data_IF_154361088591
#
_entry.id   IF_154361088591
#
_cell.length_a   1.000
_cell.length_b   1.000
_cell.length_c   1.000
_cell.angle_alpha   90.00
_cell.angle_beta   90.00
_cell.angle_gamma   90.00
#
_symmetry.space_group_name_H-M   'P 1'
#
loop_
_entity.id
_entity.type
_entity.pdbx_description
1 polymer ?
#
# COMPACT_ATOMS: atom_id res chain seq x y z
N UNK A 1 52.51 25.67 -15.43
CA UNK A 1 52.86 24.22 -14.96
C UNK A 1 51.67 23.06 -14.32
N UNK A 2 51.40 23.62 -12.48
CA UNK A 2 50.70 22.59 -11.91
C UNK A 2 49.20 22.70 -12.06
N UNK A 3 48.77 23.94 -12.91
CA UNK A 3 47.25 23.83 -13.96
C UNK A 3 46.74 22.86 -14.80
N UNK A 4 47.80 22.96 -15.54
CA UNK A 4 47.60 21.76 -16.44
C UNK A 4 47.47 20.33 -16.21
N UNK A 5 48.56 20.43 -15.27
CA UNK A 5 48.93 18.39 -14.27
C UNK A 5 47.52 18.06 -13.74
N UNK A 6 46.64 18.89 -13.06
CA UNK A 6 45.47 19.08 -12.75
C UNK A 6 44.50 18.24 -13.27
N UNK A 7 44.19 18.96 -14.66
CA UNK A 7 43.22 18.77 -15.87
C UNK A 7 43.91 17.53 -16.60
N UNK A 8 44.94 17.20 -16.89
CA UNK A 8 45.17 16.17 -16.99
C UNK A 8 44.46 14.80 -16.15
N UNK A 9 45.68 14.94 -14.70
CA UNK A 9 44.70 13.94 -13.78
C UNK A 9 42.73 13.65 -13.78
N UNK A 10 42.34 14.94 -13.67
CA UNK A 10 41.12 14.50 -14.02
C UNK A 10 40.16 14.29 -15.65
N UNK A 11 41.25 14.06 -16.87
CA UNK A 11 40.56 13.39 -17.75
C UNK A 11 41.05 12.68 -17.46
N UNK A 12 42.36 11.97 -17.00
CA UNK A 12 42.89 10.65 -16.93
C UNK A 12 41.82 9.56 -15.50
N UNK A 13 41.12 10.04 -15.07
CA UNK A 13 39.92 9.62 -14.04
C UNK A 13 38.93 9.29 -14.81
N UNK A 14 38.76 10.09 -15.73
CA UNK A 14 37.70 9.98 -16.06
C UNK A 14 37.70 9.36 -17.60
N UNK A 15 38.71 8.63 -17.98
CA UNK A 15 38.77 7.44 -18.81
C UNK A 15 39.23 6.54 -18.52
N UNK A 16 39.12 6.09 -17.29
CA UNK A 16 39.44 4.65 -17.17
C UNK A 16 38.12 4.16 -16.41
N UNK A 17 36.95 5.06 -16.87
CA UNK A 17 35.64 4.03 -16.85
C UNK A 17 35.11 3.03 -17.65
N UNK A 18 36.02 2.01 -17.26
CA UNK A 18 36.07 0.82 -18.32
C UNK A 18 34.71 0.23 -18.30
N UNK A 19 34.38 0.47 -19.25
CA UNK A 19 33.14 -0.13 -19.86
C UNK A 19 32.76 -1.65 -19.44
N UNK A 20 32.10 -1.60 -18.21
CA UNK A 20 31.83 -3.35 -17.43
C UNK A 20 31.59 -4.10 -17.85
N UNK A 21 32.46 -5.44 -18.44
CA UNK A 21 32.20 -6.53 -19.13
C UNK A 21 30.14 -6.72 -19.15
N UNK A 22 30.11 -6.53 -20.19
CA UNK A 22 28.00 -7.11 -19.88
C UNK A 22 27.65 -9.01 -19.38
N UNK A 23 29.36 -9.42 -19.78
CA UNK A 23 29.19 -10.88 -19.74
C UNK A 23 30.48 -11.46 -18.92
N UNK A 24 30.39 -12.80 -18.16
CA UNK A 24 31.76 -13.07 -17.21
C UNK A 24 31.69 -14.70 -17.88
N UNK A 25 32.69 -14.98 -18.14
CA UNK A 25 33.58 -16.89 -18.27
C UNK A 25 32.93 -17.89 -16.87
N UNK A 26 31.82 -18.57 -16.66
CA UNK A 26 31.26 -19.27 -15.96
C UNK A 26 32.40 -20.32 -15.52
N UNK A 27 32.53 -20.05 -14.04
CA UNK A 27 34.11 -21.30 -13.92
C UNK A 27 33.82 -22.88 -13.77
N UNK A 28 32.16 -22.81 -14.13
CA UNK A 28 32.29 -24.57 -14.21
C UNK A 28 31.80 -24.99 -15.42
N UNK A 29 31.65 -24.04 -16.77
CA UNK A 29 31.68 -24.50 -17.81
C UNK A 29 32.27 -23.48 -19.11
N UNK A 30 33.41 -24.13 -19.04
CA UNK A 30 34.10 -23.28 -20.23
C UNK A 30 33.69 -22.76 -21.57
N UNK A 31 32.55 -23.51 -21.96
CA UNK A 31 31.30 -22.86 -22.89
C UNK A 31 30.42 -21.61 -23.45
N UNK A 32 30.23 -21.78 -21.38
CA UNK A 32 28.94 -20.68 -20.92
C UNK A 32 29.59 -19.45 -20.36
N UNK A 33 29.19 -17.98 -21.43
CA UNK A 33 29.26 -17.18 -20.80
C UNK A 33 28.09 -16.55 -20.07
N UNK A 34 27.82 -15.71 -18.98
CA UNK A 34 26.73 -15.38 -18.24
C UNK A 34 26.81 -13.85 -18.46
N UNK A 35 25.40 -13.10 -18.51
CA UNK A 35 25.69 -12.03 -18.16
C UNK A 35 25.33 -11.26 -16.76
N UNK A 36 26.04 -10.61 -16.98
CA UNK A 36 26.06 -10.01 -15.30
C UNK A 36 25.41 -8.84 -14.72
N UNK A 37 24.46 -9.11 -15.47
CA UNK A 37 23.50 -8.14 -14.92
C UNK A 37 21.82 -8.61 -14.98
N UNK A 38 21.56 -9.72 -15.75
CA UNK A 38 20.29 -9.94 -15.24
C UNK A 38 19.93 -10.43 -14.50
N UNK A 39 20.40 -10.92 -13.33
CA UNK A 39 20.06 -11.25 -11.92
C UNK A 39 19.52 -9.42 -10.78
N UNK A 40 19.78 -8.54 -11.14
CA UNK A 40 19.01 -7.71 -9.90
C UNK A 40 18.36 -7.22 -10.49
N UNK A 41 16.98 -7.47 -9.77
CA UNK A 41 15.82 -7.37 -9.46
C UNK A 41 16.07 -5.81 -9.09
N UNK A 42 15.98 -4.41 -9.17
CA UNK A 42 15.55 -3.49 -9.05
C UNK A 42 14.74 -3.20 -7.86
N UNK A 43 14.47 -2.59 -6.67
CA UNK A 43 13.15 -2.18 -5.88
C UNK A 43 12.71 -1.45 -6.68
N UNK A 44 11.75 -0.91 -6.90
CA UNK A 44 10.96 0.27 -7.04
C UNK A 44 11.33 1.68 -5.58
N UNK A 45 11.04 2.46 -5.98
CA UNK A 45 11.43 3.34 -4.79
C UNK A 45 9.79 4.41 -5.01
N UNK A 46 9.26 4.27 -3.56
CA UNK A 46 8.20 4.91 -3.62
C UNK A 46 8.14 6.33 -2.22
N UNK A 47 9.21 6.90 -2.39
CA UNK A 47 9.77 8.08 -1.32
C UNK A 47 8.56 9.34 -1.05
N UNK A 48 8.10 8.86 0.22
CA UNK A 48 7.40 9.82 1.18
C UNK A 48 7.97 10.04 2.32
N UNK A 49 8.17 11.52 2.49
CA UNK A 49 8.69 11.94 3.61
C UNK A 49 7.84 11.46 5.51
N UNK A 50 8.60 11.63 5.94
CA UNK A 50 7.72 11.47 7.09
C UNK A 50 6.84 12.23 7.48
N UNK A 51 5.75 12.04 8.58
CA UNK A 51 4.81 12.64 8.64
C UNK A 51 4.77 12.65 10.03
N UNK A 52 4.37 14.20 10.67
CA UNK A 52 4.20 14.17 12.30
C UNK A 52 5.40 13.39 13.58
N UNK A 53 6.48 13.20 12.69
CA UNK A 53 7.54 12.34 13.39
C UNK A 53 7.21 11.20 13.23
N UNK A 54 6.54 10.53 12.58
CA UNK A 54 5.89 8.57 11.99
C UNK A 54 6.51 8.80 10.73
N UNK A 55 7.29 7.00 10.25
CA UNK A 55 7.27 7.06 8.94
C UNK A 55 6.37 6.74 8.35
N UNK A 56 6.18 6.66 6.78
CA UNK A 56 5.06 6.02 6.07
C UNK A 56 5.16 5.31 6.02
N UNK A 57 4.88 3.73 6.15
CA UNK A 57 4.89 2.47 5.64
C UNK A 57 4.27 2.49 4.48
N UNK A 58 4.82 1.59 3.60
CA UNK A 58 3.59 1.62 2.28
C UNK A 58 3.28 0.12 2.45
N UNK A 59 1.84 -0.11 2.19
CA UNK A 59 1.36 -1.52 2.98
C UNK A 59 0.29 -2.10 1.59
N UNK A 60 0.18 -3.35 1.55
CA UNK A 60 -1.33 -4.07 1.42
C UNK A 60 -1.56 -4.77 2.07
N UNK A 61 -2.46 -4.96 2.27
CA UNK A 61 -3.44 -5.64 3.74
C UNK A 61 -4.32 -6.47 3.11
N UNK A 62 -4.60 -6.53 1.67
CA UNK A 62 -5.16 -7.46 1.00
C UNK A 62 -4.60 -8.43 -0.14
N UNK A 63 -4.28 -9.55 -0.34
CA UNK A 63 -3.03 -10.19 -1.22
C UNK A 63 -3.60 -11.49 -0.97
N UNK A 64 -3.85 -12.47 -2.14
CA UNK A 64 -4.01 -13.65 -2.32
C UNK A 64 -2.65 -14.52 -2.96
N UNK A 65 -2.89 -16.04 -2.81
CA UNK A 65 -1.86 -16.57 -3.35
C UNK A 65 -2.71 -17.83 -3.83
N UNK A 66 -1.71 -19.43 -4.01
CA UNK A 66 -2.34 -20.14 -4.26
C UNK A 66 -2.93 -21.27 -3.40
N UNK A 67 -2.88 -20.99 -2.47
CA UNK A 67 -3.67 -21.54 -0.97
C UNK A 67 -5.09 -20.98 -1.03
N UNK A 68 -5.78 -19.82 -1.56
CA UNK A 68 -7.14 -20.14 -2.06
C UNK A 68 -7.21 -19.87 -3.48
N UNK A 69 -6.98 -18.40 -4.45
CA UNK A 69 -7.44 -18.18 -5.36
C UNK A 69 -6.37 -17.90 -6.21
N UNK A 70 -5.40 -17.28 -5.62
CA UNK A 70 -4.66 -16.52 -6.28
C UNK A 70 -3.35 -17.39 -7.45
N UNK A 71 -2.57 -16.97 -8.10
CA UNK A 71 -1.72 -17.89 -9.21
C UNK A 71 -0.87 -17.37 -8.78
N UNK A 72 -0.40 -17.25 -7.55
CA UNK A 72 0.70 -17.25 -7.39
C UNK A 72 1.68 -17.62 -5.91
N UNK A 73 2.90 -17.93 -5.96
CA UNK A 73 3.18 -18.87 -4.14
C UNK A 73 3.28 -17.27 -3.39
N UNK A 74 3.04 -17.99 -1.97
CA UNK A 74 3.27 -17.09 -0.94
C UNK A 74 4.60 -16.18 -0.98
N UNK A 75 5.40 -17.04 -1.37
CA UNK A 75 7.46 -16.13 -1.62
C UNK A 75 7.28 -15.20 -3.13
N UNK A 76 6.91 -15.38 -3.96
CA UNK A 76 6.56 -14.49 -5.24
C UNK A 76 5.53 -13.55 -4.60
N UNK A 77 4.19 -13.32 -3.81
CA UNK A 77 4.08 -12.43 -3.53
C UNK A 77 4.65 -11.23 -2.44
N UNK A 78 5.59 -12.44 -1.69
CA UNK A 78 6.89 -11.19 -1.04
C UNK A 78 7.73 -10.46 -1.96
N UNK A 79 8.01 -11.57 -2.95
CA UNK A 79 8.91 -11.21 -3.59
C UNK A 79 8.57 -9.67 -4.40
N UNK A 80 7.28 -9.78 -5.32
CA UNK A 80 6.66 -8.86 -5.89
C UNK A 80 6.34 -8.00 -4.79
N UNK A 81 5.90 -7.98 -3.85
CA UNK A 81 5.30 -6.64 -3.00
C UNK A 81 7.20 -5.99 -2.87
N UNK A 82 8.09 -6.79 -2.61
CA UNK A 82 9.21 -5.73 -2.41
C UNK A 82 9.95 -5.13 -3.37
N UNK A 83 9.57 -5.61 -4.74
CA UNK A 83 9.84 -5.01 -5.75
C UNK A 83 9.33 -3.70 -5.89
N UNK A 84 7.81 -3.58 -6.03
CA UNK A 84 7.10 -3.23 -5.91
C UNK A 84 7.32 -1.59 -5.00
N UNK A 85 8.49 -1.75 -4.40
CA UNK A 85 8.38 -0.85 -3.08
C UNK A 85 8.16 -0.85 -1.76
N UNK A 86 6.93 -1.96 -1.35
CA UNK A 86 6.12 -1.99 -0.08
C UNK A 86 7.27 -2.33 1.21
N UNK A 87 7.08 -1.85 2.43
CA UNK A 87 7.35 -2.33 3.52
C UNK A 87 6.64 -3.46 4.43
N UNK A 88 4.94 -3.26 4.13
CA UNK A 88 4.31 -4.10 4.94
C UNK A 88 3.49 -4.71 3.86
N UNK A 89 3.10 -6.18 4.05
CA UNK A 89 2.34 -7.05 2.98
C UNK A 89 1.22 -7.31 3.67
N UNK A 90 0.19 -7.93 4.00
CA UNK A 90 -0.66 -8.89 4.73
C UNK A 90 -0.80 -10.04 3.81
N UNK A 91 -0.77 -11.01 4.14
CA UNK A 91 -1.59 -12.78 3.08
C UNK A 91 -3.08 -12.85 3.97
N UNK A 92 -3.83 -12.87 2.94
CA UNK A 92 -5.43 -12.64 3.47
C UNK A 92 -6.61 -13.87 2.51
N UNK A 93 -5.63 -15.13 2.53
CA UNK A 93 -6.08 -15.85 1.91
C UNK A 93 -7.69 -16.33 2.09
N UNK A 94 -8.61 -16.51 1.62
CA UNK A 94 -9.90 -16.91 1.74
C UNK A 94 -10.42 -18.54 2.25
N UNK A 95 -11.11 -17.77 3.45
CA UNK A 95 -11.32 -19.25 4.34
C UNK A 95 -12.23 -20.15 3.35
N UNK A 96 -13.34 -19.57 2.91
CA UNK A 96 -14.33 -20.33 2.43
C UNK A 96 -14.08 -20.73 0.75
N UNK A 97 -13.32 -20.02 0.47
CA UNK A 97 -12.91 -19.96 -1.09
C UNK A 97 -12.11 -20.23 -1.75
N UNK A 98 -11.84 -22.09 -2.17
CA UNK A 98 -10.22 -22.20 -2.27
C UNK A 98 -10.07 -23.27 -3.55
N UNK A 99 -10.66 -22.65 -4.48
CA UNK A 99 -10.73 -23.37 -5.84
C UNK A 99 -9.74 -24.29 -5.86
N UNK A 100 -7.93 -23.96 -5.40
CA UNK A 100 -6.95 -24.60 -5.99
C UNK A 100 -6.83 -25.96 -5.13
N UNK A 101 -7.59 -25.95 -4.20
CA UNK A 101 -7.46 -26.99 -3.00
C UNK A 101 -6.97 -28.18 -3.23
N UNK A 102 -7.90 -28.90 -4.68
CA UNK A 102 -7.56 -29.85 -5.18
C UNK A 102 -6.06 -30.56 -5.70
N UNK A 103 -6.05 -29.20 -6.16
CA UNK A 103 -4.56 -29.46 -6.74
C UNK A 103 -3.42 -29.46 -5.51
N UNK A 104 -3.89 -28.25 -4.69
CA UNK A 104 -2.52 -28.30 -3.47
C UNK A 104 -2.39 -29.46 -2.94
N UNK A 105 -3.64 -30.04 -2.27
CA UNK A 105 -3.76 -31.36 -1.69
C UNK A 105 -3.21 -32.71 -2.47
N UNK A 106 -3.04 -32.48 -3.60
CA UNK A 106 -2.69 -33.59 -4.33
C UNK A 106 -0.74 -33.55 -5.07
N UNK A 107 -0.71 -32.28 -5.07
CA UNK A 107 0.71 -32.27 -6.11
C UNK A 107 2.04 -31.71 -4.76
N UNK A 108 1.49 -30.64 -4.19
CA UNK A 108 1.76 -30.11 -2.95
C UNK A 108 2.48 -30.67 -1.51
N UNK A 109 1.58 -32.18 -1.08
CA UNK A 109 1.23 -32.84 -0.02
C UNK A 109 2.78 -32.09 1.19
N UNK A 110 4.25 -32.39 0.79
CA UNK A 110 4.85 -31.72 1.46
C UNK A 110 5.02 -30.60 1.96
N UNK A 111 3.88 -29.66 1.36
CA UNK A 111 4.11 -28.24 2.13
C UNK A 111 3.20 -28.30 2.96
N UNK A 112 2.06 -28.76 3.25
CA UNK A 112 0.77 -28.88 4.38
C UNK A 112 1.65 -29.68 5.24
N UNK A 113 1.93 -28.95 6.55
CA UNK A 113 1.91 -29.33 7.98
C UNK A 113 1.00 -29.49 8.22
N UNK A 114 0.29 -30.53 9.62
CA UNK A 114 -0.88 -30.73 10.13
C UNK A 114 -1.70 -31.27 9.65
N UNK A 115 -3.07 -31.63 10.43
CA UNK A 115 -4.25 -31.88 9.85
C UNK A 115 -4.82 -30.94 9.24
N UNK A 116 -5.40 -31.33 7.82
CA UNK A 116 -6.62 -30.60 6.95
C UNK A 116 -7.84 -30.28 7.70
N UNK A 117 -7.87 -28.86 7.98
CA UNK A 117 -9.20 -28.35 8.31
C UNK A 117 -10.10 -28.45 7.51
N UNK A 118 -11.67 -28.86 7.92
CA UNK A 118 -12.93 -29.19 7.11
C UNK A 118 -13.82 -28.48 7.80
N UNK A 119 -13.85 -27.35 7.57
CA UNK A 119 -14.99 -26.51 6.95
C UNK A 119 -15.96 -27.05 6.18
N UNK A 120 -17.10 -26.78 6.30
CA UNK A 120 -18.72 -27.46 5.65
C UNK A 120 -18.21 -28.87 5.18
N UNK A 121 -17.61 -29.80 5.78
CA UNK A 121 -16.99 -30.98 5.98
C UNK A 121 -16.45 -31.42 4.66
N UNK A 122 -15.80 -30.05 3.91
CA UNK A 122 -14.71 -30.23 2.56
C UNK A 122 -13.32 -30.27 4.28
N UNK A 123 -12.37 -31.29 3.04
CA UNK A 123 -11.06 -31.44 3.34
C UNK A 123 -10.12 -30.16 2.98
N UNK A 124 -9.46 -29.07 3.59
CA UNK A 124 -9.16 -27.94 3.02
C UNK A 124 -7.50 -27.32 3.98
N UNK A 125 -6.96 -26.97 2.82
CA UNK A 125 -5.40 -26.80 3.38
C UNK A 125 -5.40 -26.15 4.65
N UNK A 126 -4.03 -26.63 5.07
CA UNK A 126 -3.49 -25.64 6.20
C UNK A 126 -3.39 -23.92 6.27
N UNK A 127 -4.04 -23.13 6.15
CA UNK A 127 -3.67 -21.93 5.75
C UNK A 127 -2.67 -21.02 6.25
N UNK A 128 -2.39 -21.49 7.74
CA UNK A 128 -1.48 -21.25 8.13
C UNK A 128 0.29 -20.90 8.08
N UNK A 129 0.06 -22.32 6.70
CA UNK A 129 1.49 -22.68 5.96
C UNK A 129 1.98 -21.37 4.95
N UNK A 130 0.74 -20.83 4.14
CA UNK A 130 0.42 -19.55 3.74
C UNK A 130 1.25 -18.70 3.84
N UNK A 131 0.98 -18.35 5.20
CA UNK A 131 1.25 -16.90 6.55
C UNK A 131 2.75 -17.23 7.09
N UNK A 132 3.09 -18.68 6.96
CA UNK A 132 4.41 -19.23 7.81
C UNK A 132 5.30 -18.56 5.63
N UNK A 133 5.25 -19.05 5.15
CA UNK A 133 6.09 -18.97 3.83
C UNK A 133 6.26 -17.83 3.88
N UNK A 134 5.19 -17.10 3.83
CA UNK A 134 5.26 -15.40 3.73
C UNK A 134 6.47 -14.89 4.27
N UNK A 135 6.41 -15.39 5.43
CA UNK A 135 7.03 -14.76 6.85
C UNK A 135 8.26 -15.11 6.55
N UNK A 136 8.74 -16.41 6.27
CA UNK A 136 10.04 -16.96 5.92
C UNK A 136 11.18 -16.16 5.05
N UNK A 137 10.23 -16.34 3.84
CA UNK A 137 10.22 -15.23 2.90
C UNK A 137 10.52 -13.93 3.02
N UNK A 138 10.05 -13.00 3.53
CA UNK A 138 10.69 -12.21 3.79
C UNK A 138 11.57 -11.35 4.49
N UNK A 139 12.13 -12.74 5.56
CA UNK A 139 13.59 -12.05 6.10
C UNK A 139 14.49 -11.32 5.00
N UNK A 140 14.60 -12.30 3.82
CA UNK A 140 15.33 -12.01 2.59
C UNK A 140 15.08 -10.51 2.50
N UNK A 141 14.39 -9.58 2.16
CA UNK A 141 13.65 -8.99 1.94
C UNK A 141 13.37 -7.60 2.99
N UNK A 142 13.26 -7.70 3.88
CA UNK A 142 13.29 -6.83 5.17
C UNK A 142 11.64 -6.29 5.17
N UNK A 143 10.66 -6.85 4.45
CA UNK A 143 9.29 -7.03 4.58
C UNK A 143 8.68 -7.39 5.86
N UNK A 144 7.64 -6.30 6.43
CA UNK A 144 6.62 -7.13 7.93
C UNK A 144 5.95 -7.73 7.02
N UNK A 145 5.57 -9.02 7.51
CA UNK A 145 4.06 -9.69 7.13
C UNK A 145 3.05 -9.66 8.17
N UNK A 146 2.18 -9.34 7.70
CA UNK A 146 1.22 -9.56 8.60
C UNK A 146 -0.20 -10.52 8.30
N UNK A 147 -0.08 -11.71 9.43
CA UNK A 147 -0.63 -13.04 9.12
C UNK A 147 -2.25 -12.50 9.01
N UNK A 148 -3.18 -12.84 8.02
CA UNK A 148 -4.32 -12.78 7.90
C UNK A 148 -4.88 -13.52 7.31
N UNK A 149 -6.42 -13.43 7.63
CA UNK A 149 -7.14 -14.34 6.58
C UNK A 149 -8.83 -12.91 5.43
N UNK A 150 -9.26 -13.75 5.04
CA UNK A 150 -10.71 -13.11 4.37
C UNK A 150 -11.62 -14.30 4.70
N UNK A 151 -12.66 -13.39 5.44
CA UNK A 151 -13.62 -14.00 5.84
C UNK A 151 -14.75 -14.32 4.64
N UNK A 152 -15.01 -14.92 3.69
CA UNK A 152 -15.89 -14.62 2.38
C UNK A 152 -17.18 -15.07 2.45
N UNK A 153 -18.10 -14.01 1.81
CA UNK A 153 -19.25 -14.55 2.21
C UNK A 153 -20.55 -13.78 0.75
N UNK A 154 -21.71 -14.38 0.79
CA UNK A 154 -22.41 -13.43 -0.47
C UNK A 154 -21.83 -11.81 -0.23
N UNK A 155 -21.71 -11.07 -1.17
CA UNK A 155 -20.93 -9.64 -1.11
C UNK A 155 -22.60 -9.15 -1.34
N UNK A 156 -23.68 -9.15 -1.97
CA UNK A 156 -24.74 -8.53 -1.66
C UNK A 156 -25.19 -9.06 -0.56
N UNK A 157 -25.31 -10.06 0.40
CA UNK A 157 -25.88 -9.78 1.84
C UNK A 157 -25.30 -9.90 2.68
N UNK A 158 -23.89 -10.00 2.74
CA UNK A 158 -23.01 -10.28 4.22
C UNK A 158 -21.50 -9.57 3.82
N UNK A 159 -20.64 -9.30 2.63
CA UNK A 159 -19.77 -8.92 2.24
C UNK A 159 -18.35 -9.99 2.12
N UNK A 160 -17.31 -8.84 2.53
CA UNK A 160 -15.99 -9.92 2.70
C UNK A 160 -15.07 -8.91 3.20
N UNK A 161 -14.34 -9.65 4.65
CA UNK A 161 -13.65 -8.64 5.86
C UNK A 161 -12.21 -9.60 5.95
N UNK A 162 -10.90 -9.25 6.05
CA UNK A 162 -10.35 -9.48 6.09
C UNK A 162 -10.19 -9.15 8.14
N UNK A 163 -9.56 -10.31 8.21
CA UNK A 163 -8.89 -10.64 9.75
C UNK A 163 -7.65 -10.58 10.12
N UNK A 164 -6.98 -9.26 9.98
CA UNK A 164 -5.67 -8.94 9.99
C UNK A 164 -4.70 -9.27 11.81
N UNK A 165 -3.48 -10.31 12.07
CA UNK A 165 -3.25 -10.65 12.90
C UNK A 165 -3.81 -11.59 13.32
N UNK A 166 -4.03 -12.34 12.52
CA UNK A 166 -4.76 -13.69 13.38
C UNK A 166 -3.39 -14.99 13.42
N UNK A 167 -4.08 -15.22 14.48
CA UNK A 167 -2.52 -16.38 15.16
C UNK A 167 -3.07 -17.81 14.88
N UNK A 168 -3.91 -18.45 14.76
CA UNK A 168 -4.49 -19.33 13.37
C UNK A 168 -5.20 -19.56 12.66
N UNK A 169 -5.09 -19.25 11.37
CA UNK A 169 -6.78 -19.10 10.38
C UNK A 169 -7.38 -20.53 10.85
N UNK A 170 -6.96 -21.29 10.99
CA UNK A 170 -7.96 -22.66 10.86
C UNK A 170 -8.80 -22.72 11.68
N UNK A 171 -8.61 -22.28 12.63
CA UNK A 171 -9.64 -21.82 13.80
C UNK A 171 -10.79 -21.08 13.60
N UNK A 172 -10.89 -19.79 12.87
CA UNK A 172 -11.50 -18.61 13.09
C UNK A 172 -13.17 -19.19 12.27
N UNK A 173 -12.93 -20.15 10.98
CA UNK A 173 -14.02 -20.52 10.63
C UNK A 173 -15.38 -21.03 11.82
N UNK A 174 -16.18 -20.37 11.35
CA UNK A 174 -17.78 -20.90 11.92
C UNK A 174 -18.48 -19.93 10.50
N UNK A 175 -19.94 -21.19 10.73
CA UNK A 175 -21.00 -21.08 9.67
C UNK A 175 -22.00 -19.64 9.47
N UNK A 176 -21.73 -19.20 10.65
CA UNK A 176 -22.27 -17.44 11.20
C UNK A 176 -20.60 -16.46 11.13
N UNK A 177 -21.00 -15.75 9.82
CA UNK A 177 -19.81 -14.72 9.56
C UNK A 177 -18.97 -14.18 10.78
N UNK A 178 -20.28 -13.31 11.87
CA UNK A 178 -20.01 -12.79 12.97
C UNK A 178 -19.37 -13.41 14.09
N UNK A 179 -19.51 -14.74 13.95
CA UNK A 179 -19.05 -15.80 14.95
C UNK A 179 -16.76 -15.86 14.26
N UNK A 180 -17.16 -15.74 13.07
CA UNK A 180 -16.15 -16.25 12.70
C UNK A 180 -15.57 -14.71 13.09
N UNK A 181 -15.76 -13.69 12.83
CA UNK A 181 -14.88 -12.62 13.63
C UNK A 181 -14.56 -11.88 14.53
N UNK A 182 -15.51 -12.84 15.27
CA UNK A 182 -15.36 -12.82 17.26
C UNK A 182 -14.50 -13.96 17.39
N UNK A 183 -14.43 -14.83 16.81
CA UNK A 183 -13.18 -15.55 16.99
C UNK A 183 -11.40 -15.35 16.56
N UNK A 184 -11.61 -14.54 15.51
CA UNK A 184 -10.71 -13.95 15.14
C UNK A 184 -9.96 -12.74 16.29
N UNK A 185 -10.91 -12.14 16.68
CA UNK A 185 -10.31 -10.76 17.72
C UNK A 185 -10.29 -11.59 18.96
N UNK A 186 -11.14 -12.46 19.33
CA UNK A 186 -10.28 -13.45 20.65
C UNK A 186 -9.00 -13.96 20.50
N UNK A 187 -8.51 -14.02 19.57
CA UNK A 187 -7.15 -13.72 19.32
C UNK A 187 -6.32 -12.44 18.48
N UNK A 188 -6.82 -11.88 19.10
CA UNK A 188 -6.19 -10.20 18.86
C UNK A 188 -6.28 -9.52 17.50
N UNK A 189 -7.23 -10.17 16.24
CA UNK A 189 -7.13 -9.59 15.24
C UNK A 189 -8.36 -8.55 15.00
N UNK A 190 -7.37 -7.39 13.90
CA UNK A 190 -8.51 -6.27 13.52
C UNK A 190 -9.35 -6.64 12.19
N UNK A 191 -10.49 -6.41 12.34
CA UNK A 191 -11.65 -6.71 10.99
C UNK A 191 -11.66 -4.99 10.36
N UNK A 192 -11.02 -5.51 8.56
CA UNK A 192 -11.12 -4.55 7.81
C UNK A 192 -12.04 -4.98 7.47
N UNK A 193 -13.06 -4.17 6.72
CA UNK A 193 -14.57 -4.42 5.84
C UNK A 193 -13.76 -4.45 4.08
N UNK A 194 -14.03 -5.15 3.42
CA UNK A 194 -13.09 -5.23 2.25
C UNK A 194 -14.43 -4.88 1.10
N UNK A 195 -13.87 -4.02 0.09
CA UNK A 195 -14.38 -3.57 -0.85
C UNK A 195 -15.91 -3.28 -1.37
N UNK A 196 -16.42 -2.48 -0.53
CA UNK A 196 -17.71 -2.31 -0.17
C UNK A 196 -19.19 -2.29 -1.26
N UNK A 197 -18.33 -1.55 -1.91
CA UNK A 197 -19.17 -1.34 -3.29
C UNK A 197 -18.98 -2.64 -4.40
N UNK A 198 -17.85 -3.37 -4.45
CA UNK A 198 -17.59 -4.38 -5.46
C UNK A 198 -19.30 -5.49 -5.76
N UNK A 199 -19.23 -5.29 -7.25
CA UNK A 199 -20.32 -5.85 -7.69
C UNK A 199 -21.71 -5.18 -7.14
N UNK A 200 -22.29 -4.31 -6.33
CA UNK A 200 -23.12 -3.85 -5.75
C UNK A 200 -23.59 -2.78 -6.35
N UNK A 201 -24.86 -2.35 -6.66
CA UNK A 201 -25.55 -0.86 -7.52
C UNK A 201 -24.72 0.15 -6.55
N UNK A 202 -24.59 0.28 -5.38
CA UNK A 202 -24.39 1.32 -4.58
C UNK A 202 -23.12 1.01 -2.75
N UNK A 203 -23.04 2.05 -2.46
CA UNK A 203 -22.19 1.46 -1.26
C UNK A 203 -23.24 1.87 0.32
N UNK A 204 -24.38 1.46 0.04
CA UNK A 204 -25.31 1.77 0.94
C UNK A 204 -25.09 0.02 2.00
N UNK A 205 -25.10 0.72 3.32
CA UNK A 205 -24.97 -0.18 4.08
C UNK A 205 -26.21 -1.30 4.32
N UNK A 206 -26.14 -2.63 3.93
CA UNK A 206 -27.11 -3.73 4.01
C UNK A 206 -26.68 -4.46 5.80
N UNK A 207 -28.15 -4.89 6.20
CA UNK A 207 -28.39 -5.59 7.28
C UNK A 207 -27.10 -6.06 8.17
N UNK A 208 -26.26 -7.13 7.06
CA UNK A 208 -25.30 -7.29 8.22
C UNK A 208 -24.12 -6.65 8.67
N UNK A 209 -23.43 -5.80 7.41
CA UNK A 209 -22.64 -4.49 7.92
C UNK A 209 -23.29 -3.67 9.26
N UNK A 210 -24.76 -3.55 8.88
CA UNK A 210 -24.80 -2.84 10.56
C UNK A 210 -25.41 -3.29 11.25
N UNK A 211 -25.04 -4.90 11.66
CA UNK A 211 -24.98 -5.46 12.79
C UNK A 211 -23.98 -5.43 12.97
N UNK A 212 -23.02 -5.89 12.51
CA UNK A 212 -21.46 -6.01 12.81
C UNK A 212 -20.52 -4.38 12.73
N UNK A 213 -20.77 -3.91 12.79
CA UNK A 213 -20.90 -2.17 12.74
C UNK A 213 -21.41 -1.90 14.25
N UNK A 214 -22.36 -2.38 14.36
CA UNK A 214 -23.49 -1.69 15.59
C UNK A 214 -23.03 -2.59 16.91
N UNK A 215 -22.12 -3.99 16.84
CA UNK A 215 -21.24 -4.97 17.47
C UNK A 215 -20.06 -4.74 17.74
N UNK A 216 -19.47 -3.38 16.77
CA UNK A 216 -18.19 -2.75 17.34
C UNK A 216 -17.12 -4.03 16.82
N UNK A 217 -17.43 -4.97 15.70
CA UNK A 217 -16.53 -5.74 15.15
C UNK A 217 -15.72 -5.29 14.36
N UNK A 218 -15.88 -4.08 13.42
CA UNK A 218 -14.96 -3.64 12.22
C UNK A 218 -13.89 -2.40 13.16
N UNK A 219 -12.62 -2.82 12.35
CA UNK A 219 -12.00 -1.44 13.20
C UNK A 219 -11.16 -0.91 11.99
N UNK A 220 -11.22 -1.18 10.56
CA UNK A 220 -11.04 -0.48 9.39
C UNK A 220 -11.91 -0.69 7.66
N UNK A 221 -11.77 -0.10 6.92
CA UNK A 221 -12.51 -0.56 5.45
C UNK A 221 -11.50 0.08 4.50
N UNK A 222 -11.80 -0.48 3.14
CA UNK A 222 -11.07 -0.12 2.13
C UNK A 222 -12.00 0.83 1.72
N UNK A 223 -11.40 1.85 1.00
CA UNK A 223 -12.10 2.89 0.42
C UNK A 223 -11.53 2.89 -0.89
N UNK A 224 -10.58 2.08 -1.41
CA UNK A 224 -10.14 2.01 -2.84
C UNK A 224 -9.62 0.59 -2.56
N UNK A 225 -9.84 -0.23 -3.57
CA UNK A 225 -9.61 -1.45 -4.16
C UNK A 225 -9.82 -1.87 -5.58
N UNK A 226 -8.00 -2.44 -5.49
CA UNK A 226 -7.48 -2.41 -7.12
C UNK A 226 -7.56 -1.77 -7.73
N UNK A 227 -8.74 -1.51 -9.11
CA UNK A 227 -8.96 0.06 -9.57
C UNK A 227 -10.54 0.84 -9.35
N UNK A 228 -11.13 0.55 -8.57
CA UNK A 228 -12.07 0.86 -7.51
C UNK A 228 -11.98 1.81 -6.84
N UNK A 229 -12.61 3.55 -6.63
CA UNK A 229 -12.40 4.26 -5.76
C UNK A 229 -14.07 4.57 -4.99
N UNK A 230 -14.04 4.24 -4.01
CA UNK A 230 -15.45 4.78 -3.26
C UNK A 230 -15.54 6.11 -2.13
N UNK A 231 -15.82 7.44 -2.63
CA UNK A 231 -15.81 7.96 -1.64
C UNK A 231 -16.76 8.72 -1.21
N UNK A 232 -18.20 8.39 -1.16
CA UNK A 232 -18.83 8.08 0.14
C UNK A 232 -17.81 6.92 1.16
N UNK A 233 -17.61 6.18 0.99
CA UNK A 233 -16.87 5.30 2.15
C UNK A 233 -15.76 6.28 3.18
N UNK A 234 -15.32 7.15 2.86
CA UNK A 234 -14.22 8.03 3.43
C UNK A 234 -15.08 8.95 4.55
N UNK A 235 -16.39 9.25 4.20
CA UNK A 235 -17.55 9.80 5.45
C UNK A 235 -17.52 8.65 6.36
N UNK A 236 -17.85 7.92 5.83
CA UNK A 236 -18.20 6.37 6.57
C UNK A 236 -17.20 5.70 7.41
N UNK A 237 -16.24 5.46 6.94
CA UNK A 237 -14.68 5.50 7.81
C UNK A 237 -14.30 6.51 8.98
N UNK A 238 -14.47 7.70 8.71
CA UNK A 238 -14.41 8.73 10.05
C UNK A 238 -16.04 8.69 11.01
N UNK A 239 -17.23 8.68 10.69
CA UNK A 239 -18.14 8.48 10.87
C UNK A 239 -18.24 7.48 12.30
N UNK A 240 -17.51 6.20 11.96
CA UNK A 240 -17.50 4.93 12.25
C UNK A 240 -16.18 5.14 13.19
N UNK A 241 -15.41 5.69 13.01
CA UNK A 241 -13.73 5.39 13.62
C UNK A 241 -12.85 4.63 13.33
N UNK A 242 -13.32 4.08 12.26
CA UNK A 242 -12.56 3.15 11.31
C UNK A 242 -10.91 3.60 10.26
N UNK A 243 -10.18 2.73 10.48
CA UNK A 243 -9.00 3.27 9.87
C UNK A 243 -9.43 2.46 7.88
N UNK A 244 -8.85 3.54 7.55
CA UNK A 244 -9.43 3.84 5.95
C UNK A 244 -7.83 2.87 5.35
N UNK A 245 -8.12 2.19 4.28
CA UNK A 245 -7.33 1.39 3.47
C UNK A 245 -7.46 1.23 1.86
N UNK A 246 -6.28 1.66 1.16
CA UNK A 246 -6.35 0.63 -0.38
C UNK A 246 -5.04 0.13 -0.32
N UNK A 247 -6.07 -1.01 -0.83
CA UNK A 247 -5.17 -3.12 -1.00
C UNK A 247 -5.79 -2.61 -2.85
N UNK A 248 -4.58 -4.11 -2.86
CA UNK A 248 -5.22 -4.37 -4.39
C UNK A 248 -5.91 -5.85 -4.41
N UNK A 249 -6.11 -6.43 -3.62
CA UNK A 249 -7.23 -7.62 -3.58
C UNK A 249 -6.26 -8.70 -4.97
N UNK A 250 -5.12 -8.38 -4.75
CA UNK A 250 -4.32 -8.87 -5.84
C UNK A 250 -4.57 -10.67 -6.27
N UNK A 251 -4.70 -11.25 -6.96
CA UNK A 251 -4.93 -12.59 -7.46
C UNK A 251 -3.57 -12.86 -8.04
N UNK A 252 -3.71 -12.22 -9.40
CA UNK A 252 -2.63 -11.96 -9.98
C UNK A 252 -1.04 -11.91 -10.11
N UNK A 253 -0.57 -11.03 -10.74
CA UNK A 253 0.91 -10.54 -11.03
C UNK A 253 0.72 -9.17 -10.90
N UNK A 254 1.58 -7.83 -9.95
CA UNK A 254 0.61 -6.48 -9.97
C UNK A 254 1.65 -6.41 -11.35
N UNK A 255 2.52 -7.08 -11.76
CA UNK A 255 3.15 -6.41 -13.27
C UNK A 255 1.84 -6.50 -14.19
N UNK A 256 1.21 -7.24 -14.38
CA UNK A 256 -0.35 -7.28 -15.22
C UNK A 256 -1.20 -6.70 -14.88
N UNK A 257 -1.71 -6.25 -13.62
CA UNK A 257 -2.29 -4.97 -13.24
C UNK A 257 -1.93 -3.78 -13.32
N UNK A 258 -0.42 -3.62 -13.27
CA UNK A 258 -0.42 -2.22 -12.46
C UNK A 258 0.83 -1.40 -13.23
N UNK A 259 1.77 -2.35 -13.69
CA UNK A 259 3.12 -1.50 -13.68
C UNK A 259 3.09 -1.90 -16.30
N UNK A 260 2.43 -2.73 -16.02
CA UNK A 260 2.15 -2.20 -17.40
C UNK A 260 1.36 -0.95 -18.08
N UNK A 261 0.31 -0.50 -17.08
CA UNK A 261 0.27 0.89 -17.42
C UNK A 261 0.95 1.74 -16.78
N UNK A 262 2.15 1.46 -16.38
CA UNK A 262 2.79 2.67 -15.88
C UNK A 262 2.63 3.31 -14.43
N UNK A 263 1.49 2.86 -13.89
CA UNK A 263 1.01 3.26 -13.18
C UNK A 263 1.71 2.50 -11.39
N UNK A 264 1.93 2.82 -10.46
CA UNK A 264 1.62 2.51 -9.38
C UNK A 264 0.33 1.93 -8.31
N UNK A 265 1.02 0.94 -8.18
CA UNK A 265 -0.35 0.07 -7.20
C UNK A 265 -0.83 0.75 -6.22
N UNK A 266 -1.87 0.39 -5.87
CA UNK A 266 -2.68 0.55 -4.71
C UNK A 266 -1.70 0.29 -3.36
N UNK A 267 -1.76 1.12 -2.16
CA UNK A 267 -1.24 1.20 -0.80
C UNK A 267 -1.89 1.71 0.46
N UNK A 268 -1.84 1.03 1.08
CA UNK A 268 -2.33 1.74 2.29
C UNK A 268 -1.37 2.30 3.20
N UNK A 269 -1.30 3.28 3.41
CA UNK A 269 0.09 4.56 4.15
C UNK A 269 -0.23 4.51 5.65
N UNK A 270 0.78 3.40 6.12
CA UNK A 270 0.77 3.19 6.94
C UNK A 270 1.17 4.48 8.36
N UNK A 271 1.32 5.32 9.24
CA UNK A 271 2.51 6.30 9.87
C UNK A 271 2.52 5.66 10.99
N UNK A 272 3.37 5.00 11.29
CA UNK A 272 4.17 3.91 12.57
C UNK A 272 5.64 4.65 12.84
N UNK A 273 5.78 3.86 13.98
CA UNK A 273 7.07 4.88 15.02
C UNK A 273 8.24 4.07 14.20
N UNK A 274 7.87 2.83 13.74
CA UNK A 274 9.12 1.71 13.26
C UNK A 274 8.20 0.37 12.41
N UNK A 275 9.09 -0.12 11.28
CA UNK A 275 8.20 -1.28 10.60
C UNK A 275 8.46 -2.67 11.45
N UNK A 276 7.90 -2.56 12.29
CA UNK A 276 7.54 -3.53 13.26
C UNK A 276 5.76 -4.53 13.57
N UNK A 277 5.25 -5.18 13.81
CA UNK A 277 3.90 -5.42 13.72
C UNK A 277 3.24 -4.88 14.96
N UNK A 278 3.88 -5.04 16.21
CA UNK A 278 3.19 -3.92 17.22
C UNK A 278 3.18 -2.25 17.11
N UNK A 279 3.78 -1.99 16.17
CA UNK A 279 3.88 -0.24 15.58
C UNK A 279 2.73 -0.12 14.89
N UNK A 280 3.02 -1.39 13.63
CA UNK A 280 2.25 -1.19 12.79
C UNK A 280 0.03 -1.12 13.12
N UNK A 281 0.08 -2.42 14.34
CA UNK A 281 -0.53 -2.81 15.28
C UNK A 281 -1.57 -1.48 15.46
N UNK A 282 -0.75 -0.80 16.36
CA UNK A 282 -0.80 0.37 16.94
C UNK A 282 -1.58 1.81 16.09
N UNK A 283 -0.59 1.62 15.14
CA UNK A 283 -0.84 2.59 14.16
C UNK A 283 -2.56 2.66 13.59
N UNK A 284 -2.80 1.20 13.13
CA UNK A 284 -3.94 0.99 12.73
C UNK A 284 -5.06 1.00 13.49
N UNK A 285 -4.97 1.24 14.63
CA UNK A 285 -6.14 1.21 15.89
C UNK A 285 -6.42 2.90 16.05
N UNK A 286 -5.03 3.17 15.81
CA UNK A 286 -4.93 4.94 16.33
C UNK A 286 -5.07 5.54 14.81
N UNK A 287 -6.21 4.83 13.75
CA UNK A 287 -6.57 5.37 12.60
C UNK A 287 -5.20 6.03 11.47
N UNK A 288 -3.96 6.22 12.21
CA UNK A 288 -3.08 6.47 11.15
C UNK A 288 -2.59 5.96 10.32
N UNK A 289 -3.11 6.43 8.83
CA UNK A 289 -3.47 5.43 7.59
C UNK A 289 -4.09 6.05 6.90
N UNK A 290 -3.73 6.53 5.26
CA UNK A 290 -4.12 7.43 4.50
C UNK A 290 -3.70 6.04 3.20
N UNK A 291 -5.45 6.42 2.40
CA UNK A 291 -5.28 5.47 1.33
C UNK A 291 -4.62 6.21 -0.06
N UNK A 292 -3.71 5.45 -1.25
CA UNK A 292 -3.14 5.55 -1.67
C UNK A 292 -3.71 4.55 -3.25
N UNK A 293 -3.99 5.11 -4.08
CA UNK A 293 -4.58 4.33 -5.57
C UNK A 293 -4.24 5.69 -6.90
N UNK A 294 -3.31 5.19 -7.72
CA UNK A 294 -2.98 5.39 -9.00
C UNK A 294 -2.89 7.18 -9.45
N UNK A 295 -1.89 8.02 -7.80
CA UNK A 295 -1.65 9.27 -7.47
C UNK A 295 -3.10 10.28 -6.85
N UNK A 296 -3.99 9.25 -6.29
CA UNK A 296 -5.43 9.77 -5.44
C UNK A 296 -4.56 9.62 -4.17
N UNK A 297 -5.03 10.27 -3.13
CA UNK A 297 -4.64 10.38 -1.81
C UNK A 297 -5.94 10.24 -1.28
N UNK A 298 -6.46 9.86 -0.17
CA UNK A 298 -7.70 10.03 0.33
C UNK A 298 -7.26 9.66 2.21
N UNK A 299 -8.24 10.34 2.96
CA UNK A 299 -8.17 10.04 4.06
C UNK A 299 -8.55 11.55 5.18
N UNK A 300 -8.50 11.19 6.46
CA UNK A 300 -8.91 11.92 7.02
C UNK A 300 -8.34 13.30 7.19
N UNK A 301 -9.30 14.62 7.16
CA UNK A 301 -8.74 16.13 6.65
C UNK A 301 -7.86 16.28 7.18
N UNK A 302 -7.15 16.18 8.59
CA UNK A 302 -5.98 17.07 9.23
C UNK A 302 -4.83 15.93 8.68
N UNK A 303 -4.89 14.57 8.97
CA UNK A 303 -4.17 13.58 8.37
C UNK A 303 -3.41 13.76 6.70
N UNK A 304 -4.44 14.50 6.01
CA UNK A 304 -4.15 14.73 4.53
C UNK A 304 -3.41 16.15 4.60
N UNK A 305 -3.59 17.08 5.11
CA UNK A 305 -3.07 18.15 5.14
C UNK A 305 -1.83 17.86 5.54
N UNK A 306 -1.58 17.54 6.55
CA UNK A 306 0.00 17.26 7.20
C UNK A 306 0.76 16.24 6.54
N UNK A 307 0.14 15.59 5.58
CA UNK A 307 0.77 14.70 4.83
C UNK A 307 1.17 15.18 3.74
N UNK A 308 0.32 16.54 3.01
CA UNK A 308 0.64 17.09 1.97
C UNK A 308 1.66 18.22 2.26
N UNK A 309 1.56 18.70 3.78
CA UNK A 309 2.78 19.57 4.09
C UNK A 309 3.93 19.19 4.52
N UNK A 310 4.10 17.63 4.61
CA UNK A 310 5.25 16.97 4.90
C UNK A 310 6.17 16.63 3.34
N UNK A 311 5.00 16.79 2.55
CA UNK A 311 5.72 16.43 0.91
C UNK A 311 6.25 17.72 0.40
N UNK A 312 5.39 19.00 0.48
CA UNK A 312 5.34 19.86 -0.25
C UNK A 312 6.21 21.27 0.65
N UNK A 313 7.52 21.23 0.42
CA UNK A 313 8.32 22.16 0.97
C UNK A 313 7.96 23.91 0.36
N UNK A 314 7.77 24.75 0.75
CA UNK A 314 7.25 26.35 0.41
C UNK A 314 8.45 27.35 0.80
N UNK A 315 8.85 28.24 -0.07
CA UNK A 315 10.08 28.68 0.71
C UNK A 315 9.94 30.28 -0.55
N UNK A 316 10.28 31.07 0.28
CA UNK A 316 10.14 32.73 -0.43
C UNK A 316 11.41 32.51 -1.08
N UNK A 317 11.24 32.47 -2.71
CA UNK A 317 12.28 32.97 -3.85
C UNK A 317 12.47 34.04 -3.93
N UNK A 318 11.76 34.83 -3.99
CA UNK A 318 11.65 36.43 -4.27
C UNK A 318 10.66 37.89 -4.03
N UNK A 319 11.51 38.82 -3.37
CA UNK A 319 10.55 40.02 -3.00
C UNK A 319 10.67 40.84 -4.03
N UNK A 320 9.61 41.11 -4.67
CA UNK A 320 9.38 42.45 -5.57
C UNK A 320 9.73 43.60 -4.76
N UNK A 321 9.82 45.35 -5.38
CA UNK A 321 10.04 46.34 -4.87
C UNK A 321 8.13 46.81 -4.23
N UNK A 322 6.78 46.15 -4.77
CA UNK A 322 6.21 46.68 -4.14
C UNK A 322 5.56 45.00 -3.18
N UNK A 323 6.35 44.63 -2.66
CA UNK A 323 6.43 43.31 -1.57
C UNK A 323 5.27 42.48 -2.02
N UNK A 324 5.32 42.07 -2.91
CA UNK A 324 4.87 40.62 -3.62
C UNK A 324 5.47 40.13 -4.03
N UNK A 325 5.44 38.62 -3.05
CA UNK A 325 6.15 37.65 -2.87
C UNK A 325 6.14 36.82 -4.10
N UNK A 326 7.40 35.78 -4.87
CA UNK A 326 7.33 34.86 -5.84
C UNK A 326 7.72 33.69 -4.42
N UNK A 327 6.56 32.40 -4.15
CA UNK A 327 7.04 31.48 -3.81
C UNK A 327 7.48 30.16 -4.28
N UNK A 328 8.09 29.84 -3.86
CA UNK A 328 8.91 28.29 -4.77
C UNK A 328 8.52 27.11 -3.78
N UNK A 329 7.04 26.32 -4.33
CA UNK A 329 6.81 24.98 -3.99
C UNK A 329 7.17 23.50 -4.95
N UNK A 330 8.30 23.15 -3.78
CA UNK A 330 9.32 22.03 -4.10
C UNK A 330 8.46 20.46 -3.59
N UNK A 331 7.86 19.77 -3.98
CA UNK A 331 7.46 18.68 -3.85
C UNK A 331 8.40 17.76 -3.56
N UNK A 332 8.82 17.05 -2.80
CA UNK A 332 9.95 15.82 -2.42
C UNK A 332 9.58 14.68 -2.39
N UNK A 333 7.94 14.25 -3.01
CA UNK A 333 7.49 12.67 -2.73
C UNK A 333 7.72 12.20 -3.96
N UNK A 334 7.08 10.90 -3.96
CA UNK A 334 6.46 10.40 -5.10
C UNK A 334 5.36 10.54 -5.73
N UNK A 335 4.34 10.96 -4.81
CA UNK A 335 3.21 11.55 -5.31
C UNK A 335 2.75 12.44 -5.77
N UNK A 336 2.09 12.95 -6.94
CA UNK A 336 2.16 13.77 -7.48
C UNK A 336 0.72 14.61 -7.08
N UNK A 337 1.12 16.16 -7.06
CA UNK A 337 -0.55 17.00 -7.03
C UNK A 337 -0.99 17.63 -7.33
N UNK A 338 -2.32 17.72 -8.13
CA UNK A 338 -3.12 18.42 -8.64
C UNK A 338 -3.56 19.79 -7.98
N UNK A 339 -2.85 20.91 -8.49
CA UNK A 339 -3.16 22.26 -7.17
C UNK A 339 -4.17 22.89 -7.89
N UNK A 340 -4.98 23.67 -7.30
CA UNK A 340 -6.01 24.54 -7.76
C UNK A 340 -6.10 25.96 -7.48
N UNK A 341 -5.75 27.05 -7.60
CA UNK A 341 -5.60 28.30 -7.24
C UNK A 341 -7.09 29.39 -7.84
N UNK A 342 -7.97 28.77 -7.70
CA UNK A 342 -9.23 29.48 -8.56
C UNK A 342 -9.58 28.93 -9.82
N UNK A 343 -8.28 29.02 -10.96
CA UNK A 343 -8.38 28.66 -12.09
C UNK A 343 -8.58 27.24 -12.73
N UNK A 344 -7.73 26.78 -13.63
CA UNK A 344 -7.54 25.47 -14.18
C UNK A 344 -6.61 25.14 -13.30
N UNK A 345 -6.69 23.59 -12.83
CA UNK A 345 -5.73 22.93 -12.08
C UNK A 345 -4.00 22.85 -12.84
N UNK A 346 -3.25 23.33 -11.70
CA UNK A 346 -1.39 22.72 -12.40
C UNK A 346 -1.16 21.44 -11.58
N UNK A 347 -0.64 20.83 -12.25
CA UNK A 347 -0.09 19.72 -11.75
C UNK A 347 1.56 20.42 -11.30
N UNK A 348 1.62 19.64 -9.87
CA UNK A 348 3.40 19.65 -9.18
C UNK A 348 4.01 18.37 -9.03
N UNK A 349 4.66 18.03 -9.99
CA UNK A 349 5.23 16.50 -10.48
C UNK A 349 5.80 16.33 -9.38
N UNK A 350 5.74 14.88 -9.14
CA UNK A 350 7.45 13.92 -8.43
C UNK A 350 8.52 14.88 -8.67
N UNK A 351 9.24 15.16 -7.26
CA UNK A 351 10.23 15.90 -7.72
C UNK A 351 10.69 16.94 -8.08
N UNK A 352 9.78 17.89 -8.23
CA UNK A 352 9.68 19.20 -9.39
C UNK A 352 9.19 20.57 -8.32
N UNK A 353 9.58 21.48 -8.84
CA UNK A 353 9.35 22.66 -8.11
C UNK A 353 8.26 23.11 -9.20
N UNK A 354 7.46 24.57 -8.81
CA UNK A 354 6.78 25.63 -9.14
C UNK A 354 6.60 26.54 -8.52
N UNK A 355 6.62 27.70 -9.14
CA UNK A 355 6.24 29.21 -8.42
C UNK A 355 4.93 29.42 -8.24
N UNK A 356 4.45 30.38 -7.57
CA UNK A 356 3.59 31.19 -7.52
C UNK A 356 3.40 32.28 -6.89
N UNK A 357 2.49 33.40 -7.25
CA UNK A 357 2.77 34.77 -6.87
C UNK A 357 1.95 34.74 -5.77
N UNK A 358 2.37 35.37 -4.47
CA UNK A 358 1.50 36.04 -3.57
C UNK A 358 1.47 37.79 -3.95
N UNK A 359 0.72 37.99 -3.55
CA UNK A 359 0.16 39.89 -2.64
C UNK A 359 1.08 40.04 -1.98
N UNK A 360 1.35 40.96 -1.43
CA UNK A 360 1.90 41.60 -0.01
C UNK A 360 0.68 41.26 1.00
N UNK A 361 0.53 40.89 1.92
CA UNK A 361 0.15 41.13 3.16
C UNK A 361 -0.93 39.54 2.65
N UNK A 362 -1.48 38.56 1.64
CA UNK A 362 -1.96 38.22 1.06
C UNK A 362 -1.75 36.32 1.60
N UNK A 363 -3.02 35.85 2.06
CA UNK A 363 -2.91 34.60 1.77
C UNK A 363 -2.57 33.90 0.78
N UNK A 364 -1.71 32.53 0.39
CA UNK A 364 -1.71 31.85 -0.35
C UNK A 364 -3.06 30.69 0.02
N UNK A 365 -3.76 30.52 -1.15
CA UNK A 365 -5.36 29.67 -1.04
C UNK A 365 -5.18 28.95 -2.32
N UNK A 366 -5.06 27.47 -1.76
CA UNK A 366 -5.74 26.57 -3.04
C UNK A 366 -6.61 25.70 -2.26
N UNK A 367 -6.81 24.21 -3.02
CA UNK A 367 -7.21 23.26 -3.02
C UNK A 367 -6.37 22.00 -3.87
N UNK A 368 -6.14 20.91 -3.07
CA UNK A 368 -5.44 19.50 -4.10
C UNK A 368 -6.29 18.98 -4.44
N UNK A 369 -6.84 18.63 -5.84
CA UNK A 369 -7.65 18.17 -6.13
C UNK A 369 -7.67 16.89 -6.67
N UNK A 370 -6.44 16.05 -6.49
CA UNK A 370 -6.52 15.06 -6.21
C UNK A 370 -6.47 13.92 -4.67
N UNK A 371 -6.50 14.96 -3.68
CA UNK A 371 -6.51 14.93 -2.55
C UNK A 371 -7.96 14.71 -2.04
N UNK A 372 -8.52 13.55 -1.65
CA UNK A 372 -9.93 13.57 -0.89
C UNK A 372 -10.53 13.03 0.78
N UNK A 373 -11.04 13.76 1.02
CA UNK A 373 -11.43 14.10 2.58
C UNK A 373 -12.76 14.39 2.91
N UNK A 374 -13.45 13.25 4.16
CA UNK A 374 -14.71 13.05 4.49
C UNK A 374 -15.95 14.58 3.60
N UNK A 375 -16.87 14.14 3.44
CA UNK A 375 -17.77 14.77 2.50
C UNK A 375 -17.76 15.16 1.12
N UNK A 376 -16.72 14.17 0.29
CA UNK A 376 -16.50 13.75 -1.11
C UNK A 376 -16.15 15.40 -1.71
N UNK A 377 -15.17 15.61 -0.42
CA UNK A 377 -14.87 17.12 -0.89
C UNK A 377 -12.85 16.73 -1.17
N UNK A 378 -12.43 17.89 -1.27
CA UNK A 378 -11.05 18.11 -1.86
C UNK A 378 -10.31 19.56 -0.38
N UNK A 379 -9.16 18.71 0.22
CA UNK A 379 -8.29 19.50 1.23
C UNK A 379 -7.98 21.08 1.17
N UNK A 380 -8.61 22.15 1.06
CA UNK A 380 -8.16 23.56 1.04
C UNK A 380 -6.71 23.86 2.10
N UNK A 381 -6.04 24.29 1.24
CA UNK A 381 -4.45 24.79 2.28
C UNK A 381 -4.78 26.15 2.15
N UNK A 382 -3.89 26.69 3.61
CA UNK A 382 -3.58 28.52 3.36
C UNK A 382 -2.75 28.59 4.26
N UNK A 383 -1.96 29.27 3.34
CA UNK A 383 -0.33 29.80 4.01
C UNK A 383 0.10 31.67 4.02
N UNK A 384 -0.19 31.31 5.15
CA UNK A 384 0.65 33.14 5.08
C UNK A 384 1.89 32.71 5.22
N UNK A 385 2.72 34.16 4.55
CA UNK A 385 4.00 34.26 4.69
C UNK A 385 5.02 35.41 4.81
#
# INVERSE_FOLDING_TARGET
MKKLFILALACAACASASAQSIYYQDSANEDMLRHTDYQDVLRQEFIIPNVNGYKVLKSDLHAHTIFSDGSVTPEYRVREAWVDGLDVLAITEHIEYRPHEGVMTSYLKGFFQGEPNKPNGKILSDLNVSNSRAVAAAVGYGITIIPGAEITRDQNKIGHYNALFVKDVNTIYDPDPAVSMKKAREQGALIMHNHPGWIRKNVDMIEFEKQVYGENLIDGIEIMNGTEFYPPIITRAEEKNFFMAANTDIHGTTTMDYVVGGQQRNMTLILAKENTLPAIKDALKARRTLAYSLGTVAGEEQLIKDFFMACVKFETFRVDGNGKRTMRMTNNSSVPFILKFGGNPVQLRPFSSRNVSVAKDAELKFTVENMWIPGEKHPEIKLRF
#
